data_IF_856417365491
#
_entry.id   IF_856417365491
#
_cell.length_a   1.000
_cell.length_b   1.000
_cell.length_c   1.000
_cell.angle_alpha   90.00
_cell.angle_beta   90.00
_cell.angle_gamma   90.00
#
_symmetry.space_group_name_H-M   'P 1'
#
loop_
_entity.id
_entity.type
_entity.pdbx_description
1 polymer ?
#
# COMPACT_ATOMS: atom_id res chain seq x y z
N UNK A 1 17.27 -54.11 69.06
CA UNK A 1 15.95 -54.01 68.01
C UNK A 1 15.73 -52.83 67.13
N UNK A 2 15.54 -53.24 65.87
CA UNK A 2 14.85 -52.23 64.71
C UNK A 2 14.79 -51.06 64.72
N UNK A 3 15.85 -50.30 63.95
CA UNK A 3 15.43 -49.31 63.10
C UNK A 3 14.15 -49.80 62.31
N UNK A 4 13.46 -48.17 62.56
CA UNK A 4 12.76 -47.86 61.00
C UNK A 4 12.58 -46.04 61.18
N UNK A 5 13.73 -45.69 59.64
CA UNK A 5 12.95 -43.99 59.67
C UNK A 5 11.62 -44.02 59.13
N UNK A 6 11.14 -42.45 59.33
CA UNK A 6 9.81 -42.11 58.58
C UNK A 6 10.81 -40.85 58.04
N UNK A 7 10.66 -40.72 56.44
CA UNK A 7 11.22 -39.51 55.46
C UNK A 7 10.67 -39.58 54.65
N UNK A 8 8.75 -38.34 54.66
CA UNK A 8 8.31 -38.18 53.85
C UNK A 8 8.88 -37.43 52.50
N UNK A 9 8.67 -37.80 51.06
CA UNK A 9 9.09 -37.69 50.26
C UNK A 9 8.45 -36.21 49.33
N UNK A 10 8.50 -35.04 49.81
CA UNK A 10 8.26 -33.77 49.28
C UNK A 10 8.09 -33.84 47.77
N UNK A 11 7.52 -34.02 46.84
CA UNK A 11 7.37 -34.09 45.51
C UNK A 11 7.13 -32.93 44.91
N UNK A 12 8.11 -32.32 44.58
CA UNK A 12 8.07 -31.05 44.27
C UNK A 12 7.38 -30.89 42.74
N UNK A 13 6.58 -30.53 42.10
CA UNK A 13 6.04 -30.59 40.80
C UNK A 13 6.59 -29.56 40.18
N UNK A 14 7.71 -29.64 39.32
CA UNK A 14 8.28 -28.66 38.70
C UNK A 14 7.48 -28.45 37.65
N UNK A 15 6.33 -27.92 37.70
CA UNK A 15 5.68 -26.77 36.52
C UNK A 15 6.99 -26.20 35.67
N UNK A 16 7.18 -27.42 34.48
CA UNK A 16 8.27 -26.32 32.91
C UNK A 16 6.86 -25.94 32.34
N UNK A 17 6.80 -24.43 32.63
CA UNK A 17 6.28 -23.44 31.93
C UNK A 17 7.08 -23.45 30.49
N UNK A 18 6.77 -24.23 29.67
CA UNK A 18 7.48 -23.84 28.71
C UNK A 18 7.02 -22.67 27.53
N UNK A 19 8.72 -21.42 28.19
CA UNK A 19 8.21 -20.01 27.93
C UNK A 19 8.36 -20.26 26.26
N UNK A 20 7.75 -19.86 25.49
CA UNK A 20 7.21 -19.50 24.47
C UNK A 20 8.49 -18.46 24.05
N UNK A 21 10.02 -19.24 23.92
CA UNK A 21 10.97 -18.49 23.72
C UNK A 21 11.12 -18.46 22.20
N UNK A 22 10.84 -17.14 21.82
CA UNK A 22 11.15 -16.66 20.50
C UNK A 22 12.69 -16.39 20.76
N UNK A 23 13.56 -17.12 19.87
CA UNK A 23 14.83 -16.51 19.76
C UNK A 23 15.41 -15.92 18.99
N UNK A 24 16.53 -15.46 19.07
CA UNK A 24 16.80 -14.31 17.56
C UNK A 24 17.33 -15.27 16.41
N UNK A 25 17.30 -16.20 16.68
CA UNK A 25 17.45 -17.11 15.15
C UNK A 25 16.08 -17.27 14.68
N UNK A 26 15.08 -16.93 15.51
CA UNK A 26 13.74 -16.86 14.27
C UNK A 26 13.37 -15.69 14.06
N UNK A 27 13.88 -14.28 14.26
CA UNK A 27 14.09 -13.03 13.67
C UNK A 27 14.69 -13.19 12.39
N UNK A 28 15.92 -13.68 12.83
CA UNK A 28 16.83 -13.74 11.69
C UNK A 28 15.93 -14.45 10.27
N UNK A 29 15.34 -15.94 10.78
CA UNK A 29 14.82 -16.65 9.61
C UNK A 29 13.52 -16.03 8.81
N UNK A 30 12.68 -15.46 9.86
CA UNK A 30 11.35 -14.20 9.17
C UNK A 30 11.67 -13.21 8.88
N UNK A 31 12.42 -12.50 9.22
CA UNK A 31 13.16 -11.13 9.14
C UNK A 31 12.12 -10.16 9.51
N UNK A 32 11.35 -10.46 10.76
CA UNK A 32 10.97 -9.94 10.92
C UNK A 32 11.14 -9.28 12.08
N UNK A 33 10.57 -7.84 12.47
CA UNK A 33 10.79 -7.21 14.25
C UNK A 33 10.49 -8.09 15.14
N UNK A 34 10.88 -8.20 16.63
CA UNK A 34 10.12 -8.72 17.76
C UNK A 34 8.77 -8.73 17.40
N UNK A 35 8.59 -6.97 17.47
CA UNK A 35 6.72 -6.54 17.55
C UNK A 35 6.06 -7.05 16.52
N UNK A 36 6.27 -7.95 15.59
CA UNK A 36 5.41 -8.33 14.61
C UNK A 36 4.70 -10.15 15.20
N UNK A 37 5.17 -10.15 16.31
CA UNK A 37 5.00 -11.73 16.85
C UNK A 37 4.84 -11.48 18.40
N UNK A 38 5.46 -10.82 19.17
CA UNK A 38 5.21 -9.91 20.61
C UNK A 38 4.03 -8.50 20.44
N UNK A 39 3.77 -8.84 21.60
CA UNK A 39 3.01 -7.30 21.79
C UNK A 39 4.15 -6.14 22.57
N UNK A 40 5.24 -7.12 23.01
CA UNK A 40 6.31 -6.59 23.86
C UNK A 40 7.45 -6.39 22.32
N UNK A 41 7.77 -5.17 21.69
CA UNK A 41 8.88 -4.71 20.82
C UNK A 41 10.18 -5.22 21.35
N UNK A 42 10.42 -5.52 22.39
CA UNK A 42 11.58 -6.13 22.84
C UNK A 42 11.72 -7.32 22.89
N UNK A 43 10.28 -8.14 22.44
CA UNK A 43 10.19 -9.85 22.26
C UNK A 43 9.42 -10.20 23.69
N UNK A 44 9.13 -11.36 23.85
CA UNK A 44 9.15 -12.31 24.65
C UNK A 44 7.53 -11.91 25.38
N UNK A 45 6.86 -12.01 26.13
CA UNK A 45 5.69 -11.98 26.69
C UNK A 45 4.25 -12.02 26.14
N UNK A 46 3.07 -11.89 25.86
CA UNK A 46 1.73 -11.76 25.19
C UNK A 46 2.37 -11.89 23.38
N UNK A 47 1.52 -12.75 22.96
CA UNK A 47 1.94 -12.86 21.53
C UNK A 47 0.81 -12.02 21.13
N UNK A 48 0.85 -11.46 19.64
CA UNK A 48 0.45 -10.73 18.58
C UNK A 48 -0.64 -12.36 18.00
N UNK A 49 -1.87 -11.75 16.97
CA UNK A 49 -1.97 -12.77 16.50
C UNK A 49 -1.15 -13.51 15.29
N UNK A 50 -0.76 -12.80 14.89
CA UNK A 50 0.88 -13.27 14.04
C UNK A 50 1.60 -13.94 14.85
N UNK A 51 2.11 -13.97 16.18
CA UNK A 51 2.86 -14.86 17.00
C UNK A 51 2.25 -15.87 17.17
N UNK A 52 1.04 -16.01 18.01
CA UNK A 52 -0.15 -17.24 18.26
C UNK A 52 0.10 -17.90 16.35
N UNK A 53 -0.69 -17.26 15.91
CA UNK A 53 -0.37 -18.27 14.61
C UNK A 53 1.03 -19.01 14.31
N UNK A 54 2.06 -18.03 14.52
CA UNK A 54 3.42 -18.71 14.31
C UNK A 54 3.83 -20.19 14.90
N UNK A 55 3.31 -19.80 16.01
CA UNK A 55 3.47 -21.56 17.05
C UNK A 55 2.69 -22.64 16.85
N UNK A 56 1.21 -22.15 16.15
CA UNK A 56 0.24 -22.99 15.75
C UNK A 56 0.66 -23.87 14.49
N UNK A 57 1.67 -22.95 13.55
CA UNK A 57 1.99 -23.75 12.23
C UNK A 57 3.44 -24.14 12.06
N UNK A 58 3.61 -24.52 13.19
CA UNK A 58 5.35 -25.33 13.16
C UNK A 58 6.65 -24.06 12.73
N UNK A 59 6.15 -23.54 13.73
CA UNK A 59 6.82 -21.36 13.49
C UNK A 59 7.52 -21.35 12.23
N UNK A 60 6.07 -21.12 11.21
CA UNK A 60 6.53 -20.44 10.02
C UNK A 60 4.70 -19.74 9.86
N UNK A 61 5.13 -18.45 9.97
CA UNK A 61 4.57 -17.30 8.73
C UNK A 61 3.44 -17.84 7.55
N UNK A 62 4.34 -18.73 6.46
CA UNK A 62 3.24 -19.18 5.49
C UNK A 62 2.00 -19.23 5.67
N UNK A 63 1.08 -18.90 4.99
CA UNK A 63 -0.66 -18.81 5.31
C UNK A 63 -1.28 -18.39 6.19
N UNK A 64 -0.07 -17.01 6.89
CA UNK A 64 -0.80 -16.58 8.14
C UNK A 64 -1.90 -15.82 6.68
N UNK A 65 -3.27 -15.45 7.44
CA UNK A 65 -4.37 -14.80 7.07
C UNK A 65 -4.40 -13.11 7.14
N UNK A 66 -4.40 -12.85 5.54
CA UNK A 66 -4.07 -11.19 5.56
C UNK A 66 -5.65 -10.53 6.19
N UNK A 67 -5.65 -9.51 7.09
CA UNK A 67 -6.63 -8.87 7.21
C UNK A 67 -6.19 -7.41 7.55
N UNK A 68 -7.27 -6.27 6.79
CA UNK A 68 -7.02 -5.18 6.93
C UNK A 68 -7.98 -4.38 7.85
N UNK A 69 -7.62 -3.65 8.56
CA UNK A 69 -8.65 -2.45 9.53
C UNK A 69 -8.68 -1.49 9.23
N UNK A 70 -9.86 -0.48 9.19
CA UNK A 70 -9.90 1.04 9.53
C UNK A 70 -9.39 1.54 10.32
N UNK A 71 -8.11 2.11 10.04
CA UNK A 71 -7.32 3.10 11.10
C UNK A 71 -8.30 4.21 11.13
N UNK A 72 -8.31 4.92 10.36
CA UNK A 72 -9.23 6.28 10.69
C UNK A 72 -10.45 6.34 8.95
N UNK A 73 -10.72 7.30 9.53
CA UNK A 73 -11.43 7.87 8.81
C UNK A 73 -11.84 9.44 8.80
N UNK A 74 -11.95 10.21 7.81
CA UNK A 74 -11.61 11.71 7.37
C UNK A 74 -12.89 12.40 6.31
N UNK A 75 -12.86 13.44 6.44
CA UNK A 75 -13.47 14.65 5.28
C UNK A 75 -12.41 14.57 4.10
N UNK A 76 -12.68 14.81 3.32
CA UNK A 76 -11.84 15.41 2.12
C UNK A 76 -12.73 16.32 1.48
N UNK A 77 -11.93 17.60 0.74
CA UNK A 77 -12.65 18.49 -0.39
C UNK A 77 -13.09 18.04 -1.26
N UNK A 78 -14.53 18.45 -1.08
CA UNK A 78 -16.11 17.87 -1.97
C UNK A 78 -15.53 17.50 -3.87
N UNK A 79 -14.57 17.89 -3.95
CA UNK A 79 -13.93 18.22 -5.45
C UNK A 79 -13.33 16.96 -5.71
N UNK A 80 -12.81 16.49 -4.46
CA UNK A 80 -11.42 15.59 -4.53
C UNK A 80 -11.89 14.18 -5.47
N UNK A 81 -11.08 14.22 -6.81
CA UNK A 81 -11.21 13.22 -7.40
C UNK A 81 -10.34 11.91 -7.55
N UNK A 82 -8.73 12.31 -7.08
CA UNK A 82 -7.56 11.54 -6.84
C UNK A 82 -6.97 12.05 -5.50
N UNK A 83 -6.08 11.01 -5.23
CA UNK A 83 -5.42 10.63 -3.87
C UNK A 83 -4.31 10.75 -4.36
N UNK A 84 -3.11 11.02 -3.08
CA UNK A 84 -1.82 9.94 -3.03
C UNK A 84 -1.04 10.74 -2.00
N UNK A 85 0.00 10.01 -2.18
CA UNK A 85 0.55 9.13 -0.56
C UNK A 85 2.11 10.09 -0.92
N UNK A 86 2.59 10.55 0.00
CA UNK A 86 4.08 11.18 -0.04
C UNK A 86 5.09 12.21 0.77
N UNK A 87 6.25 12.00 0.97
CA UNK A 87 6.52 13.31 1.36
C UNK A 87 7.71 13.71 0.70
N UNK A 88 6.27 14.89 -0.11
CA UNK A 88 6.95 15.66 -1.51
C UNK A 88 7.63 17.20 -0.48
N UNK A 89 7.79 17.24 0.31
CA UNK A 89 8.66 18.96 0.88
C UNK A 89 9.73 18.33 1.63
N UNK A 90 10.11 16.86 1.90
CA UNK A 90 11.33 16.47 1.78
C UNK A 90 11.69 16.57 3.67
N UNK A 91 10.15 16.94 4.39
CA UNK A 91 10.54 16.98 6.02
C UNK A 91 10.82 15.61 6.41
N UNK A 92 10.48 14.73 6.10
CA UNK A 92 10.30 12.99 6.45
C UNK A 92 8.97 12.91 6.58
N UNK A 93 7.80 13.45 6.29
CA UNK A 93 6.56 13.56 6.84
C UNK A 93 5.59 13.29 5.63
N UNK A 94 5.06 12.28 5.19
CA UNK A 94 4.07 11.91 4.20
C UNK A 94 3.01 12.66 4.76
N UNK A 95 2.77 13.45 3.39
CA UNK A 95 1.47 14.08 3.25
C UNK A 95 0.34 12.94 2.41
N UNK A 96 -1.24 13.41 2.56
CA UNK A 96 -1.94 13.30 1.91
C UNK A 96 -1.89 14.32 0.16
N UNK A 97 -2.02 13.98 -0.73
CA UNK A 97 -2.01 15.05 -2.06
C UNK A 97 -3.50 14.79 -2.26
N UNK A 98 -4.28 16.01 -2.59
CA UNK A 98 -5.99 15.94 -3.03
C UNK A 98 -5.81 16.65 -4.37
N UNK A 99 -6.19 16.39 -5.59
CA UNK A 99 -6.36 16.69 -6.71
C UNK A 99 -8.34 16.75 -6.44
N UNK A 100 -8.41 18.02 -7.38
CA UNK A 100 -10.19 18.27 -7.05
C UNK A 100 -9.89 18.27 -8.77
N UNK A 101 -11.41 18.59 -9.44
CA UNK A 101 -11.46 18.92 -10.92
C UNK A 101 -10.84 19.88 -11.88
N UNK A 102 -10.08 20.51 -11.17
CA UNK A 102 -8.73 21.57 -11.98
C UNK A 102 -7.53 20.98 -11.51
N UNK A 103 -6.70 21.75 -12.19
CA UNK A 103 -5.07 21.35 -11.98
C UNK A 103 -3.92 21.69 -10.72
N UNK A 104 -5.46 22.05 -9.76
CA UNK A 104 -4.23 22.09 -8.90
C UNK A 104 -4.41 21.36 -7.65
N UNK A 105 -3.01 20.07 -7.28
CA UNK A 105 -2.72 19.13 -6.58
C UNK A 105 -2.51 20.21 -5.33
N UNK A 106 -3.31 19.91 -3.96
CA UNK A 106 -3.45 20.19 -2.48
C UNK A 106 -2.97 19.45 -2.22
N UNK A 107 -1.93 19.91 -1.09
CA UNK A 107 -0.98 19.33 0.07
C UNK A 107 -1.55 19.34 0.94
N UNK A 108 -2.01 18.06 1.54
CA UNK A 108 -2.99 18.33 3.31
C UNK A 108 -1.77 17.74 4.36
N UNK A 109 -2.13 18.45 5.22
CA UNK A 109 -1.28 18.20 6.97
C UNK A 109 -2.33 17.29 7.81
N UNK A 110 -2.10 16.79 8.62
CA UNK A 110 -3.00 16.63 9.97
C UNK A 110 -2.34 17.40 10.83
N UNK A 111 -3.79 18.20 11.18
CA UNK A 111 -3.14 19.22 12.51
C UNK A 111 -4.53 18.92 13.25
N UNK A 112 -4.46 18.92 14.57
CA UNK A 112 -5.46 18.49 15.55
C UNK A 112 -6.25 17.35 14.96
N UNK A 113 -6.06 16.50 14.68
CA UNK A 113 -7.19 15.06 14.43
C UNK A 113 -7.60 15.55 13.02
N UNK A 114 -7.24 16.68 12.17
CA UNK A 114 -8.07 16.99 10.76
C UNK A 114 -7.31 17.45 9.75
N UNK A 115 -7.52 17.50 8.24
CA UNK A 115 -6.71 17.50 7.35
C UNK A 115 -6.59 19.09 6.92
N UNK A 116 -5.95 19.51 7.08
CA UNK A 116 -5.61 21.09 6.89
C UNK A 116 -4.88 21.24 5.25
N UNK A 117 -5.16 22.55 4.88
CA UNK A 117 -4.31 22.42 3.37
C UNK A 117 -3.01 23.27 4.31
N UNK A 118 -1.98 22.20 3.69
CA UNK A 118 -0.58 23.50 3.28
C UNK A 118 -0.27 24.01 2.45
N UNK A 119 -0.37 23.93 1.39
CA UNK A 119 0.69 24.28 0.43
C UNK A 119 -0.33 23.93 -1.40
N UNK A 120 -0.26 23.97 -2.29
CA UNK A 120 -0.47 23.90 -3.21
C UNK A 120 0.11 23.92 -4.51
N UNK A 121 -0.22 23.22 -5.48
CA UNK A 121 0.84 23.27 -6.90
C UNK A 121 -0.20 22.95 -7.99
N UNK A 122 0.17 23.90 -8.83
CA UNK A 122 -0.33 23.96 -10.20
C UNK A 122 0.37 22.88 -11.25
N UNK A 123 -0.22 21.78 -11.23
CA UNK A 123 0.20 20.98 -12.65
C UNK A 123 0.06 21.15 -14.40
N UNK A 124 -0.77 21.67 -14.96
CA UNK A 124 -1.41 22.08 -15.81
C UNK A 124 -2.05 20.96 -16.67
N UNK A 125 -1.37 20.49 -18.74
CA UNK A 125 -1.81 20.17 -18.80
C UNK A 125 -1.79 18.42 -18.27
N UNK A 126 -2.83 17.72 -18.10
CA UNK A 126 -2.02 16.15 -18.00
C UNK A 126 -2.66 15.62 -16.44
N UNK A 127 -3.07 16.85 -15.43
CA UNK A 127 -2.83 16.46 -13.85
C UNK A 127 -3.99 15.60 -13.48
N UNK A 128 -5.08 15.36 -14.61
CA UNK A 128 -6.12 14.30 -14.23
C UNK A 128 -5.41 12.92 -13.96
N UNK A 129 -3.65 12.73 -14.27
CA UNK A 129 -3.33 11.59 -14.44
C UNK A 129 -1.64 11.50 -13.64
N UNK A 130 -1.95 12.32 -12.52
CA UNK A 130 -0.90 13.07 -11.86
C UNK A 130 -0.61 11.40 -11.01
N UNK A 131 0.37 11.30 -10.40
CA UNK A 131 1.18 10.29 -9.62
C UNK A 131 2.04 10.75 -8.50
N UNK A 132 2.51 10.40 -7.40
CA UNK A 132 3.21 10.98 -6.48
C UNK A 132 3.90 9.93 -5.70
N UNK A 133 5.62 9.54 -6.27
CA UNK A 133 6.08 8.63 -5.58
C UNK A 133 7.93 8.79 -5.79
N UNK A 134 8.37 8.32 -4.63
CA UNK A 134 9.68 8.32 -4.51
C UNK A 134 10.61 8.01 -5.18
N UNK A 135 10.33 8.59 -6.50
CA UNK A 135 11.37 8.28 -7.97
C UNK A 135 12.56 8.52 -7.90
N UNK A 136 13.24 9.25 -7.13
CA UNK A 136 15.04 9.49 -6.76
C UNK A 136 15.04 8.77 -5.70
N UNK A 137 15.85 7.75 -4.92
CA UNK A 137 16.32 7.39 -3.66
C UNK A 137 17.20 8.32 -2.75
N UNK A 138 16.50 8.38 -1.44
CA UNK A 138 16.50 9.60 -0.82
C UNK A 138 16.52 11.06 -1.12
N UNK A 139 15.14 11.17 -1.74
CA UNK A 139 15.02 12.32 -2.26
C UNK A 139 13.30 12.43 -1.85
N UNK A 140 12.65 13.87 -1.91
CA UNK A 140 11.31 14.18 -1.73
C UNK A 140 10.63 13.44 -2.65
N UNK A 141 9.42 12.91 -2.54
CA UNK A 141 8.44 12.51 -3.46
C UNK A 141 8.59 12.96 -4.58
N UNK A 142 8.65 12.86 -5.55
CA UNK A 142 8.29 13.53 -7.03
C UNK A 142 6.68 13.51 -7.67
N UNK A 143 6.15 14.62 -7.49
CA UNK A 143 4.76 14.45 -8.41
C UNK A 143 4.67 14.48 -9.89
N UNK A 144 4.43 13.64 -10.59
CA UNK A 144 4.56 13.38 -12.40
C UNK A 144 3.09 13.48 -12.44
N UNK A 145 3.03 14.23 -13.94
CA UNK A 145 2.06 13.99 -14.73
C UNK A 145 2.68 13.80 -16.18
N UNK A 146 1.76 13.69 -17.07
CA UNK A 146 2.64 13.75 -18.16
C UNK A 146 3.33 15.04 -18.66
N UNK A 147 4.40 14.60 -19.38
CA UNK A 147 5.42 16.13 -20.09
C UNK A 147 6.29 16.64 -19.03
N UNK A 148 5.82 16.08 -17.38
CA UNK A 148 6.32 16.88 -16.69
C UNK A 148 6.31 16.32 -15.38
N UNK A 149 7.78 16.44 -14.63
CA UNK A 149 7.74 15.97 -13.42
C UNK A 149 8.04 17.24 -12.05
N UNK A 150 7.28 17.27 -10.84
CA UNK A 150 7.75 18.33 -10.27
C UNK A 150 8.63 17.80 -8.98
N UNK A 151 9.11 18.96 -8.30
CA UNK A 151 10.23 18.33 -7.12
C UNK A 151 10.43 19.51 -6.63
N UNK A 152 10.52 19.45 -5.28
CA UNK A 152 10.37 20.40 -4.27
C UNK A 152 12.49 20.16 -3.29
N UNK A 153 12.27 21.87 -3.90
CA UNK A 153 13.71 22.29 -3.05
C UNK A 153 13.51 23.30 -1.83
N UNK A 154 14.74 23.79 -1.75
CA UNK A 154 14.37 25.15 -0.64
C UNK A 154 13.81 26.33 -1.53
N UNK A 155 13.72 26.44 -2.38
CA UNK A 155 12.67 27.65 -3.56
C UNK A 155 11.21 26.88 -3.71
N UNK A 156 11.05 25.86 -3.01
CA UNK A 156 9.42 25.19 -3.47
C UNK A 156 9.57 24.36 -4.66
N UNK A 157 8.50 24.17 -5.39
CA UNK A 157 8.29 23.30 -6.43
C UNK A 157 8.95 24.06 -8.03
N UNK A 158 9.75 23.17 -8.12
CA UNK A 158 10.07 23.22 -9.73
C UNK A 158 9.92 22.03 -10.36
N UNK A 159 9.05 22.54 -11.49
CA UNK A 159 8.74 21.77 -12.55
C UNK A 159 10.09 21.95 -14.36
N UNK A 160 10.06 20.62 -13.63
CA UNK A 160 11.25 20.28 -14.62
C UNK A 160 10.24 19.41 -16.03
N UNK A 161 11.19 19.62 -17.37
CA UNK A 161 10.46 19.24 -18.70
C UNK A 161 10.55 18.06 -18.72
N UNK A 162 9.57 16.87 -18.96
CA UNK A 162 10.34 15.34 -18.89
C UNK A 162 9.22 15.05 -20.43
N UNK A 163 9.73 15.43 -21.64
CA UNK A 163 9.02 15.36 -22.39
C UNK A 163 8.89 13.58 -23.12
N UNK A 164 9.75 12.31 -22.70
CA UNK A 164 9.23 11.30 -22.99
C UNK A 164 8.23 11.08 -22.38
N UNK A 165 7.79 10.87 -20.82
CA UNK A 165 6.42 10.81 -20.24
C UNK A 165 5.19 11.19 -20.79
N UNK A 166 4.69 10.66 -22.10
CA UNK A 166 3.48 11.08 -22.43
C UNK A 166 2.07 10.68 -22.34
N UNK A 167 2.51 9.33 -21.53
CA UNK A 167 1.47 9.27 -20.32
C UNK A 167 1.79 8.60 -18.95
N UNK A 168 0.83 7.84 -18.32
CA UNK A 168 0.95 7.82 -17.09
C UNK A 168 -0.06 6.60 -16.71
N UNK A 169 -0.03 5.44 -16.69
CA UNK A 169 -0.61 4.12 -16.58
C UNK A 169 -0.76 3.80 -14.84
N UNK A 170 0.75 4.31 -13.90
CA UNK A 170 0.50 3.31 -12.59
C UNK A 170 1.96 4.42 -12.70
N UNK A 171 2.10 3.89 -11.09
CA UNK A 171 3.70 3.39 -10.22
C UNK A 171 4.08 2.36 -9.62
N UNK A 172 4.99 1.88 -9.27
CA UNK A 172 5.69 0.43 -8.76
C UNK A 172 6.55 0.90 -7.52
N UNK A 173 6.43 -0.09 -6.79
CA UNK A 173 7.99 -0.10 -5.97
C UNK A 173 8.17 -1.37 -6.12
N UNK A 174 9.46 -1.57 -6.59
CA UNK A 174 10.37 -2.74 -6.05
C UNK A 174 10.32 -3.37 -4.65
N UNK A 175 11.08 -4.43 -4.60
CA UNK A 175 11.29 -5.12 -3.36
C UNK A 175 12.36 -4.34 -2.67
N UNK A 176 13.41 -4.30 -3.11
CA UNK A 176 14.57 -2.93 -2.93
C UNK A 176 13.88 -1.45 -3.09
N UNK A 177 13.08 -1.27 -2.88
CA UNK A 177 12.33 0.18 -1.97
C UNK A 177 12.47 1.33 -3.58
N UNK A 178 13.05 0.93 -4.51
CA UNK A 178 12.98 1.76 -5.47
C UNK A 178 11.59 2.14 -6.52
N UNK A 179 11.06 3.00 -6.79
CA UNK A 179 9.69 3.57 -7.18
C UNK A 179 10.32 4.22 -8.59
N UNK A 180 8.96 3.93 -9.26
CA UNK A 180 8.96 4.37 -10.59
C UNK A 180 7.45 4.66 -10.90
N UNK A 181 7.53 5.25 -12.11
CA UNK A 181 6.46 5.59 -13.18
C UNK A 181 5.93 4.91 -14.15
N UNK A 182 5.05 4.09 -13.91
CA UNK A 182 5.23 3.20 -15.73
C UNK A 182 4.25 3.60 -17.04
N UNK A 183 4.41 3.54 -18.30
CA UNK A 183 3.37 3.86 -19.15
C UNK A 183 3.04 2.63 -19.40
N UNK A 184 1.82 1.90 -19.87
CA UNK A 184 1.13 1.00 -20.43
C UNK A 184 0.40 0.90 -21.45
N UNK A 185 0.59 0.63 -23.03
CA UNK A 185 0.11 0.71 -23.84
C UNK A 185 -1.10 -0.21 -24.11
N UNK A 186 -1.06 -1.67 -23.55
CA UNK A 186 -1.50 -2.70 -23.80
C UNK A 186 -1.36 -3.57 -24.80
N UNK A 187 -0.12 -3.12 -25.21
CA UNK A 187 0.54 -3.60 -26.48
C UNK A 187 1.47 -4.41 -26.41
N UNK A 188 2.78 -3.45 -25.76
CA UNK A 188 4.09 -3.29 -25.18
C UNK A 188 4.69 -3.64 -23.89
N UNK A 189 5.71 -3.71 -23.56
CA UNK A 189 6.32 -4.21 -22.38
C UNK A 189 6.17 -2.71 -21.81
N UNK A 190 5.80 -2.32 -20.38
CA UNK A 190 5.41 -0.99 -19.76
C UNK A 190 6.97 -0.09 -19.71
N UNK A 191 7.11 1.04 -20.57
CA UNK A 191 7.83 1.55 -20.30
C UNK A 191 8.21 2.18 -18.91
N UNK A 192 9.45 1.63 -18.50
CA UNK A 192 9.22 2.55 -17.18
C UNK A 192 10.39 3.22 -16.55
N UNK A 193 10.05 4.06 -15.85
CA UNK A 193 10.90 5.73 -15.61
C UNK A 193 11.20 5.78 -14.04
N UNK A 194 12.50 6.43 -13.65
CA UNK A 194 12.94 7.01 -12.63
C UNK A 194 13.07 8.41 -12.62
N UNK A 195 13.56 9.03 -11.77
CA UNK A 195 13.91 10.45 -11.93
C UNK A 195 15.40 10.65 -11.23
N UNK A 196 16.26 11.53 -11.73
CA UNK A 196 16.87 12.13 -11.58
C UNK A 196 16.97 13.81 -11.76
N UNK A 197 17.04 14.26 -10.47
CA UNK A 197 16.50 15.74 -10.39
C UNK A 197 17.67 16.91 -10.89
N UNK A 198 18.86 16.31 -10.90
CA UNK A 198 19.93 17.28 -11.15
C UNK A 198 20.45 17.14 -12.82
N UNK A 199 19.74 16.02 -13.65
CA UNK A 199 20.25 15.73 -14.77
C UNK A 199 19.21 16.91 -15.79
N UNK A 200 19.85 17.44 -17.11
CA UNK A 200 19.01 17.58 -17.69
C UNK A 200 18.04 17.55 -18.43
N UNK A 201 17.75 16.01 -18.96
CA UNK A 201 16.52 15.15 -18.98
C UNK A 201 16.41 14.57 -17.51
N UNK A 202 15.53 15.06 -16.90
CA UNK A 202 15.14 14.24 -15.66
C UNK A 202 14.72 12.78 -15.53
N UNK A 203 14.19 12.24 -16.63
CA UNK A 203 14.19 10.55 -16.67
C UNK A 203 15.35 9.95 -16.99
N UNK A 204 15.11 8.40 -15.86
CA UNK A 204 16.02 7.64 -15.88
C UNK A 204 14.81 6.75 -16.47
N UNK A 205 16.17 5.23 -17.04
CA UNK A 205 14.81 4.07 -17.59
C UNK A 205 15.24 3.24 -16.25
N UNK A 206 14.18 3.25 -15.76
CA UNK A 206 13.64 1.95 -14.43
C UNK A 206 13.56 1.05 -14.42
N UNK A 207 13.79 -0.41 -13.72
CA UNK A 207 13.59 -1.56 -14.02
C UNK A 207 12.93 -2.36 -14.78
N UNK A 208 12.76 -3.38 -15.32
CA UNK A 208 11.92 -4.21 -16.46
C UNK A 208 10.73 -4.38 -15.40
N UNK A 209 9.67 -4.71 -15.64
CA UNK A 209 8.35 -4.96 -15.08
C UNK A 209 8.10 -6.13 -16.29
N UNK A 210 7.74 -7.27 -14.63
CA UNK A 210 7.43 -8.77 -14.97
C UNK A 210 6.22 -8.86 -15.17
N UNK A 211 5.33 -9.55 -15.76
CA UNK A 211 3.96 -10.27 -15.51
C UNK A 211 3.67 -10.54 -14.18
N UNK A 212 2.12 -10.18 -13.73
CA UNK A 212 1.74 -9.88 -12.11
C UNK A 212 2.05 -11.55 -11.37
N UNK A 213 2.23 -12.24 -12.17
CA UNK A 213 1.90 -13.77 -11.68
C UNK A 213 3.47 -13.96 -11.46
N UNK A 214 4.77 -13.43 -11.87
CA UNK A 214 5.77 -13.91 -12.15
C UNK A 214 6.33 -12.52 -10.41
N UNK A 215 5.77 -11.35 -10.58
CA UNK A 215 5.80 -10.11 -9.70
C UNK A 215 6.24 -10.53 -8.13
N UNK A 216 6.13 -11.86 -7.18
CA UNK A 216 6.61 -12.42 -6.67
C UNK A 216 8.05 -12.32 -6.11
N UNK A 217 8.79 -11.64 -5.43
CA UNK A 217 9.95 -10.97 -4.67
C UNK A 217 9.97 -9.91 -5.76
N UNK A 218 9.48 -9.20 -6.75
CA UNK A 218 9.70 -8.24 -7.73
C UNK A 218 9.53 -6.90 -7.12
N UNK A 219 7.96 -7.06 -6.50
CA UNK A 219 7.55 -5.74 -6.47
C UNK A 219 6.91 -6.29 -4.96
N UNK A 220 7.17 -4.89 -4.52
CA UNK A 220 6.24 -4.60 -3.33
C UNK A 220 4.88 -4.17 -3.33
N UNK A 221 4.64 -3.22 -4.22
CA UNK A 221 3.66 -2.94 -4.38
C UNK A 221 3.20 -2.36 -6.38
N UNK A 222 2.20 -2.04 -6.74
CA UNK A 222 1.94 -1.39 -7.60
C UNK A 222 0.47 -1.20 -7.72
N UNK A 223 0.22 0.17 -8.12
CA UNK A 223 -1.29 1.06 -8.28
C UNK A 223 -0.74 1.33 -9.89
N UNK A 224 -2.05 0.84 -10.61
CA UNK A 224 -2.43 1.48 -11.95
C UNK A 224 -3.62 1.94 -11.78
N UNK A 225 -3.50 2.47 -12.78
CA UNK A 225 -5.09 3.52 -13.30
C UNK A 225 -5.30 3.24 -14.34
N UNK A 226 -6.48 2.46 -14.83
CA UNK A 226 -6.89 2.06 -16.44
C UNK A 226 -8.32 2.98 -16.84
N UNK A 227 -8.43 3.57 -17.58
CA UNK A 227 -10.09 3.36 -18.44
C UNK A 227 -10.45 2.08 -17.81
N UNK A 228 -11.86 2.11 -18.17
CA UNK A 228 -12.37 0.89 -17.95
C UNK A 228 -12.82 -0.16 -18.81
N UNK A 229 -12.57 0.23 -20.25
CA UNK A 229 -12.72 -0.23 -21.49
C UNK A 229 -11.73 -0.84 -21.54
N UNK A 230 -9.94 -0.16 -21.48
CA UNK A 230 -9.09 -1.23 -21.49
C UNK A 230 -8.86 -2.14 -20.24
N UNK A 231 -9.54 -2.11 -19.33
CA UNK A 231 -9.87 -2.87 -18.07
C UNK A 231 -10.53 -4.30 -19.15
N UNK A 232 -11.44 -4.00 -19.69
CA UNK A 232 -12.70 -4.75 -19.73
C UNK A 232 -11.71 -5.92 -21.21
N UNK A 233 -10.66 -5.21 -21.86
CA UNK A 233 -10.26 -5.41 -23.08
C UNK A 233 -9.26 -6.29 -22.59
N UNK A 234 -8.73 -6.24 -21.19
CA UNK A 234 -7.93 -7.01 -20.60
C UNK A 234 -7.87 -7.92 -20.06
N UNK A 235 -9.61 -8.46 -19.81
CA UNK A 235 -10.01 -9.72 -19.94
C UNK A 235 -10.37 -9.36 -18.49
N UNK A 236 -10.27 -8.54 -17.46
CA UNK A 236 -10.51 -7.89 -16.27
C UNK A 236 -12.35 -8.56 -16.50
N UNK A 237 -12.80 -8.99 -14.97
CA UNK A 237 -14.27 -9.20 -14.62
C UNK A 237 -14.86 -7.59 -14.77
N UNK A 238 -16.16 -8.25 -14.77
CA UNK A 238 -17.10 -6.90 -15.09
C UNK A 238 -17.39 -6.02 -13.67
N UNK A 239 -16.86 -7.05 -12.75
CA UNK A 239 -17.21 -6.27 -11.11
C UNK A 239 -15.89 -5.47 -10.85
N UNK A 240 -14.64 -5.98 -11.51
CA UNK A 240 -13.76 -5.08 -11.17
C UNK A 240 -13.14 -4.04 -12.01
N UNK A 241 -13.64 -4.09 -13.76
CA UNK A 241 -13.08 -2.91 -14.25
C UNK A 241 -14.47 -1.98 -14.26
N UNK A 242 -15.30 -1.78 -13.39
CA UNK A 242 -16.17 -0.78 -13.34
C UNK A 242 -15.27 0.46 -12.75
N UNK A 243 -14.05 0.16 -11.71
CA UNK A 243 -13.02 1.03 -11.25
C UNK A 243 -12.19 1.33 -11.88
N UNK A 244 -11.45 2.16 -11.99
CA UNK A 244 -10.37 2.65 -12.84
C UNK A 244 -8.75 2.05 -12.40
N UNK A 245 -8.76 1.71 -11.02
CA UNK A 245 -7.94 1.60 -10.31
C UNK A 245 -7.26 0.01 -9.49
N UNK A 246 -6.61 -0.61 -9.60
CA UNK A 246 -6.06 -1.47 -9.31
C UNK A 246 -4.84 -1.59 -9.28
N UNK A 247 -4.04 -2.87 -8.58
CA UNK A 247 -2.85 -3.21 -8.66
C UNK A 247 -2.08 -4.49 -8.25
N UNK A 248 -0.90 -4.82 -7.78
CA UNK A 248 -0.70 -5.62 -6.64
C UNK A 248 0.24 -4.87 -5.57
N UNK A 249 0.07 -6.20 -4.16
CA UNK A 249 0.24 -6.03 -3.42
C UNK A 249 1.37 -7.16 -2.44
N UNK A 250 2.29 -6.79 -2.19
CA UNK A 250 2.98 -7.70 -1.04
C UNK A 250 2.54 -7.42 0.34
N UNK A 251 1.45 -7.04 1.13
CA UNK A 251 1.13 -6.87 2.34
C UNK A 251 2.78 -6.51 3.93
N UNK A 252 3.08 -7.85 3.18
CA UNK A 252 4.18 -8.07 4.34
C UNK A 252 5.40 -8.27 4.06
N UNK A 253 5.91 -7.84 3.00
CA UNK A 253 6.89 -8.17 2.18
C UNK A 253 7.50 -9.69 2.50
N UNK A 254 6.75 -10.67 2.56
CA UNK A 254 7.12 -12.14 2.31
C UNK A 254 6.69 -13.25 1.21
N UNK A 255 6.63 -12.10 -0.36
CA UNK A 255 6.44 -12.60 -1.53
C UNK A 255 5.39 -12.86 -1.75
N UNK A 256 4.63 -13.21 -0.97
CA UNK A 256 2.90 -13.40 -1.00
C UNK A 256 2.30 -12.53 -2.03
N UNK A 257 2.91 -12.16 -3.05
CA UNK A 257 2.19 -10.62 -3.71
C UNK A 257 0.72 -11.32 -3.95
N UNK A 258 -0.05 -10.08 -3.85
CA UNK A 258 -1.95 -10.21 -4.31
C UNK A 258 -2.24 -9.40 -5.09
N UNK A 259 -2.81 -9.37 -6.16
CA UNK A 259 -3.42 -8.61 -6.62
C UNK A 259 -4.42 -7.71 -5.96
N UNK A 260 -5.27 -6.79 -6.18
CA UNK A 260 -6.20 -5.86 -5.39
C UNK A 260 -6.77 -5.08 -6.50
N UNK A 261 -8.03 -4.89 -6.39
CA UNK A 261 -9.22 -3.94 -7.13
C UNK A 261 -10.41 -4.02 -5.81
N UNK A 262 -11.08 -2.67 -6.88
CA UNK A 262 -12.74 -2.50 -6.15
C UNK A 262 -13.15 -3.36 -7.15
N UNK A 263 -13.99 -4.04 -5.80
CA UNK A 263 -15.02 -5.03 -6.64
C UNK A 263 -16.40 -4.67 -6.88
N UNK A 264 -16.75 -4.54 -7.49
CA UNK A 264 -18.65 -3.71 -7.43
C UNK A 264 -19.49 -5.11 -8.17
N UNK A 265 -20.15 -5.16 -7.18
CA UNK A 265 -21.37 -6.32 -7.07
C UNK A 265 -22.81 -6.02 -6.55
N UNK A 266 -23.88 -6.40 -6.20
CA UNK A 266 -24.80 -5.84 -5.72
C UNK A 266 -25.08 -5.77 -4.29
N UNK A 267 -24.35 -5.78 -3.40
CA UNK A 267 -24.13 -5.64 -2.38
C UNK A 267 -23.31 -4.22 -1.77
N UNK A 268 -22.89 -3.31 -3.21
CA UNK A 268 -21.92 -2.69 -2.83
C UNK A 268 -20.72 -2.56 -3.74
N UNK A 269 -19.89 -1.45 -3.01
CA UNK A 269 -18.18 -1.78 -3.71
C UNK A 269 -17.02 -1.83 -2.69
N UNK A 270 -16.47 -3.13 -2.98
CA UNK A 270 -15.31 -3.57 -1.51
C UNK A 270 -14.18 -3.27 -2.10
N UNK A 271 -13.29 -3.00 -1.59
CA UNK A 271 -11.90 -3.75 -1.72
C UNK A 271 -11.44 -5.17 -1.96
N UNK A 272 -10.94 -5.85 -2.94
CA UNK A 272 -10.40 -7.10 -2.05
C UNK A 272 -9.01 -7.27 -2.32
N UNK A 273 -8.71 -8.25 -2.27
CA UNK A 273 -7.31 -9.15 -2.01
C UNK A 273 -7.49 -10.55 -3.07
N UNK A 274 -6.63 -10.74 -4.21
CA UNK A 274 -7.22 -12.29 -4.59
C UNK A 274 -5.70 -12.67 -5.34
N UNK A 275 -5.74 -13.68 -5.43
CA UNK A 275 -4.12 -14.54 -6.40
C UNK A 275 -4.43 -13.49 -7.21
N UNK A 276 -2.93 -13.31 -7.68
CA UNK A 276 -2.69 -12.59 -8.80
C UNK A 276 -3.20 -13.79 -10.42
N UNK A 277 -2.86 -14.85 -10.13
CA UNK A 277 -3.16 -15.71 -11.55
C UNK A 277 -4.31 -15.67 -11.73
N UNK A 278 -5.21 -15.69 -11.16
CA UNK A 278 -6.65 -15.80 -10.99
C UNK A 278 -7.33 -14.65 -11.81
N UNK A 279 -6.95 -13.60 -11.90
CA UNK A 279 -7.23 -12.45 -12.39
C UNK A 279 -7.02 -12.89 -14.24
N UNK A 280 -5.86 -13.30 -14.66
CA UNK A 280 -5.19 -13.15 -16.17
C UNK A 280 -6.39 -14.61 -16.59
N UNK A 281 -6.76 -15.44 -15.52
CA UNK A 281 -6.55 -16.72 -16.51
C UNK A 281 -8.33 -17.01 -16.50
N UNK A 282 -9.12 -15.81 -16.77
CA UNK A 282 -10.20 -16.40 -17.26
C UNK A 282 -11.38 -16.93 -15.65
N UNK A 283 -10.56 -17.21 -14.32
CA UNK A 283 -10.79 -18.44 -13.72
C UNK A 283 -12.11 -17.18 -12.52
N UNK A 284 -12.76 -18.36 -11.63
CA UNK A 284 -13.51 -17.65 -10.82
C UNK A 284 -12.37 -16.95 -9.90
N UNK A 285 -12.70 -15.33 -9.42
CA UNK A 285 -11.85 -14.98 -8.70
C UNK A 285 -12.14 -15.32 -7.37
N UNK A 286 -11.41 -15.77 -6.57
CA UNK A 286 -11.89 -16.17 -5.03
C UNK A 286 -11.16 -15.16 -4.09
N UNK A 287 -11.37 -14.38 -3.57
CA UNK A 287 -10.85 -13.27 -2.75
C UNK A 287 -10.27 -14.15 -1.69
N UNK A 288 -9.23 -13.55 -1.25
CA UNK A 288 -7.83 -14.16 0.46
C UNK A 288 -8.46 -13.16 1.13
N UNK A 289 -8.97 -11.80 0.77
CA UNK A 289 -9.59 -10.89 1.69
C UNK A 289 -10.76 -10.47 1.16
N UNK A 290 -11.50 -9.62 1.89
CA UNK A 290 -12.53 -8.67 1.48
C UNK A 290 -12.51 -7.09 2.23
N UNK A 291 -12.52 -5.92 1.92
CA UNK A 291 -13.14 -5.05 3.11
C UNK A 291 -14.74 -5.29 3.33
N UNK A 292 -15.18 -4.84 4.22
CA UNK A 292 -16.55 -4.30 4.49
C UNK A 292 -17.18 -3.74 3.08
N UNK A 293 -18.23 -3.33 3.10
CA UNK A 293 -18.80 -2.04 1.79
C UNK A 293 -18.47 -0.99 2.13
N UNK A 294 -17.72 -0.38 1.15
CA UNK A 294 -17.90 1.13 1.40
C UNK A 294 -19.23 2.29 1.25
N UNK A 295 -19.82 2.67 2.08
CA UNK A 295 -20.99 3.44 1.99
C UNK A 295 -21.42 4.54 1.12
N UNK A 296 -20.56 4.80 -0.23
CA UNK A 296 -20.73 5.08 -1.56
C UNK A 296 -19.66 4.58 -2.50
N UNK A 297 -19.38 5.33 -4.01
CA UNK A 297 -18.64 5.01 -4.75
C UNK A 297 -17.34 5.12 -4.67
N UNK A 298 -16.38 4.22 -4.44
CA UNK A 298 -14.48 4.42 -4.91
C UNK A 298 -14.62 5.40 -5.82
N UNK A 299 -13.70 6.43 -5.28
CA UNK A 299 -13.43 7.16 -6.74
C UNK A 299 -12.06 6.66 -6.83
N UNK A 300 -11.02 6.60 -6.41
CA UNK A 300 -9.76 6.68 -6.13
C UNK A 300 -9.07 5.81 -4.70
N UNK A 301 -7.88 4.68 -5.05
CA UNK A 301 -6.97 4.08 -3.99
C UNK A 301 -5.66 4.57 -4.15
N UNK A 302 -4.79 4.91 -3.75
CA UNK A 302 -3.53 4.68 -3.29
C UNK A 302 -2.88 3.68 -2.29
N UNK A 303 -1.62 3.11 -2.27
CA UNK A 303 -0.97 2.80 -1.19
C UNK A 303 -0.08 3.27 -0.89
N UNK A 304 0.49 3.50 0.70
CA UNK A 304 1.03 4.16 1.33
C UNK A 304 1.48 3.90 2.78
N UNK A 305 2.38 4.84 3.18
CA UNK A 305 2.29 4.89 4.68
C UNK A 305 1.01 5.81 5.23
N UNK A 306 0.52 5.49 6.25
CA UNK A 306 0.03 6.52 7.04
C UNK A 306 0.29 7.85 7.12
N UNK A 307 -0.53 8.92 7.24
CA UNK A 307 -0.10 10.14 6.89
C UNK A 307 -0.13 10.82 8.60
N UNK A 308 -0.67 10.25 8.89
CA UNK A 308 -0.48 10.37 11.16
C UNK A 308 0.53 9.49 11.44
N UNK A 309 0.56 8.39 11.43
CA UNK A 309 1.37 7.25 11.72
C UNK A 309 3.04 6.56 10.42
N UNK A 310 3.55 7.26 10.28
CA UNK A 310 4.55 6.97 8.89
C UNK A 310 4.75 5.38 9.25
N UNK A 311 4.55 4.01 10.77
CA UNK A 311 4.86 3.02 10.26
C UNK A 311 3.75 2.04 9.78
N UNK A 312 3.12 2.77 9.87
CA UNK A 312 1.69 1.80 9.30
C UNK A 312 1.61 1.76 7.44
N UNK A 313 1.64 0.73 6.80
CA UNK A 313 1.42 0.80 5.44
C UNK A 313 0.04 0.13 5.18
N UNK A 314 -0.69 0.62 4.05
CA UNK A 314 -2.00 -0.36 3.82
C UNK A 314 -2.78 0.78 2.43
N UNK A 315 -3.83 0.80 2.14
CA UNK A 315 -4.72 1.83 1.50
C UNK A 315 -5.48 2.79 1.82
N UNK A 316 -5.37 3.95 1.17
CA UNK A 316 -6.11 5.14 1.35
C UNK A 316 -7.08 4.76 0.43
N UNK A 317 -8.28 4.43 0.39
CA UNK A 317 -9.71 4.72 -0.31
C UNK A 317 -9.89 6.00 -0.05
N UNK A 318 -10.50 6.77 -1.15
CA UNK A 318 -11.12 7.79 -1.79
C UNK A 318 -13.00 7.40 -1.87
N UNK A 319 -13.83 7.86 -1.24
CA UNK A 319 -15.28 7.50 -1.41
C UNK A 319 -15.70 8.49 -1.81
N UNK A 320 -16.92 8.86 -2.89
CA UNK A 320 -18.19 9.96 -2.82
C UNK A 320 -19.44 9.54 -1.68
N UNK A 321 -19.45 10.36 -0.74
CA UNK A 321 -20.65 10.21 0.45
C UNK A 321 -21.69 10.22 -0.55
N UNK A 322 -22.88 8.77 -0.37
CA UNK A 322 -24.17 8.72 -0.81
C UNK A 322 -25.00 10.33 -0.39
N UNK A 323 -24.75 10.65 1.03
CA UNK A 323 -26.18 11.99 1.23
C UNK A 323 -25.54 13.11 -0.28
N UNK A 324 -26.55 12.73 -1.06
CA UNK A 324 -26.55 13.81 -1.95
C UNK A 324 -25.25 14.19 -2.88
N UNK A 325 -23.81 12.94 -2.93
CA UNK A 325 -23.31 13.27 -3.70
C UNK A 325 -22.04 14.51 -3.99
N UNK A 326 -22.34 15.36 -2.89
CA UNK A 326 -21.09 16.11 -2.61
C UNK A 326 -19.88 16.06 -1.62
N UNK A 327 -20.51 15.24 -0.55
CA UNK A 327 -19.30 14.58 0.32
C UNK A 327 -18.62 13.80 -0.23
N UNK A 328 -16.91 13.74 -0.08
CA UNK A 328 -16.03 12.74 0.10
C UNK A 328 -15.08 12.65 1.13
N UNK A 329 -15.30 10.99 1.31
CA UNK A 329 -14.47 10.68 2.17
C UNK A 329 -13.31 9.66 2.00
N UNK A 330 -12.56 9.61 3.33
CA UNK A 330 -10.89 8.72 3.04
C UNK A 330 -11.16 7.76 4.18
N UNK A 331 -11.20 6.75 3.98
CA UNK A 331 -10.56 6.00 4.78
C UNK A 331 -8.87 5.12 4.76
N UNK A 332 -8.30 4.62 5.92
CA UNK A 332 -7.38 3.99 5.58
C UNK A 332 -7.27 2.90 6.11
N UNK A 333 -7.29 1.90 5.49
CA UNK A 333 -7.01 0.63 6.02
C UNK A 333 -6.06 -0.12 6.01
N UNK A 334 -5.02 -0.35 7.13
CA UNK A 334 -4.00 -0.77 7.17
C UNK A 334 -3.95 -2.47 7.72
N UNK A 335 -3.12 -2.74 7.08
CA UNK A 335 -2.52 -4.21 7.46
C UNK A 335 -2.72 -4.36 9.89
N UNK A 336 -3.40 -5.48 9.64
CA UNK A 336 -3.57 -6.13 11.12
C UNK A 336 -2.46 -6.55 11.15
#
# INVERSE_FOLDING_TARGET
>A
MNIWKLAAPFAAAIGLSAGAAATPEFAAKEKKPCSFCHVSPAGGGELTAAGKYYVAHNKSLKGLPISFKSLWKAEAPAETRRIALGNVLGDGKVRLLTLGSGDELSIMEWADAKLSPKTSLKLGPGASSVFVANLEKDKPAVVAVPGAVYVHNDEGFKRLKASALTAISGIVQFTDGEQCVFQFDGMSEPAVFGVKSDASNPLTVGPAMVYPEQGAGVYSWVVARFPSDALAMLGWPAEAAKTPVLGLYDPRGDENLKAWMIWKDAKGERLILADPGAILGAGTINPVWSSASFAGKVLDVTIGRDPRDSNAVGFLVLTEDGKEGTGRALEFLALD
#
